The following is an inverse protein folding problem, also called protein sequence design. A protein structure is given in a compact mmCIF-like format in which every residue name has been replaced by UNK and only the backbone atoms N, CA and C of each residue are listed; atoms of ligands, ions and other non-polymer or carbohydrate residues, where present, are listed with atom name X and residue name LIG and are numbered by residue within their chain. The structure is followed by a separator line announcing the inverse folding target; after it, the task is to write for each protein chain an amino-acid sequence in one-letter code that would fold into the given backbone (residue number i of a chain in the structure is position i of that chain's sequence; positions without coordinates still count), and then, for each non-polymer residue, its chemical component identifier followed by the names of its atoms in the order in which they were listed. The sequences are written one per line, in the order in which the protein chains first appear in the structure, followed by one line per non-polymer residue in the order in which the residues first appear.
data_IF_782151025517
#
_entry.id   IF_782151025517
#
_cell.length_a   1.000
_cell.length_b   1.000
_cell.length_c   1.000
_cell.angle_alpha   90.00
_cell.angle_beta   90.00
_cell.angle_gamma   90.00
#
_symmetry.space_group_name_H-M   'P 1'
#
loop_
_entity.id
_entity.type
_entity.pdbx_description
1 polymer ?
#
# COMPACT_ATOMS: atom_id res chain seq x y z
N UNK A 1 0.99 -8.00 27.01
CA UNK A 1 1.18 -7.65 26.88
C UNK A 1 0.66 -6.41 26.38
N UNK A 2 0.25 -5.57 26.57
CA UNK A 2 -0.35 -4.65 26.56
C UNK A 2 0.19 -3.84 25.63
N UNK A 3 1.16 -3.54 25.35
CA UNK A 3 1.37 -2.37 24.80
C UNK A 3 0.55 -2.59 23.16
N UNK A 4 0.07 -3.60 23.09
CA UNK A 4 -1.02 -3.41 21.82
C UNK A 4 -2.05 -2.31 22.07
N UNK A 5 -2.33 -2.02 22.97
CA UNK A 5 -3.53 -1.04 23.12
C UNK A 5 -3.40 -0.30 22.46
N UNK A 6 -1.91 0.67 22.55
CA UNK A 6 -1.47 1.57 22.12
C UNK A 6 -1.55 1.60 20.51
N UNK A 7 -1.26 0.61 19.75
CA UNK A 7 -1.44 0.20 18.77
C UNK A 7 -2.35 -0.06 17.83
N UNK A 8 -1.95 -0.66 16.63
CA UNK A 8 -3.32 -0.75 15.41
C UNK A 8 -3.67 -1.91 15.74
N UNK A 9 -4.99 -2.18 15.53
CA UNK A 9 -5.80 -3.35 15.37
C UNK A 9 -5.91 -3.71 14.37
N UNK A 10 -6.29 -5.08 13.80
CA UNK A 10 -6.13 -5.65 12.76
C UNK A 10 -7.43 -4.91 11.97
N UNK A 11 -8.79 -3.94 12.54
CA UNK A 11 -9.78 -3.92 12.22
C UNK A 11 -10.04 -2.63 12.40
N UNK A 12 -8.98 -1.80 12.59
CA UNK A 12 -8.96 -0.39 12.20
C UNK A 12 -8.96 0.35 11.23
N UNK A 13 -9.30 1.16 10.36
CA UNK A 13 -9.19 1.86 9.49
C UNK A 13 -7.68 2.58 9.77
N UNK A 14 -6.83 2.58 8.41
CA UNK A 14 -5.39 2.98 8.77
C UNK A 14 -4.97 3.38 7.42
N UNK A 15 -3.99 4.59 7.32
CA UNK A 15 -3.30 5.19 6.36
C UNK A 15 -2.25 4.27 5.98
N UNK A 16 -1.64 3.76 4.86
CA UNK A 16 -0.59 2.92 4.17
C UNK A 16 0.12 3.57 3.56
N UNK A 17 1.05 2.83 3.41
CA UNK A 17 2.25 3.63 1.90
C UNK A 17 2.91 2.77 1.33
N UNK A 18 2.71 1.97 0.46
CA UNK A 18 3.29 0.68 -0.16
C UNK A 18 4.26 1.50 -1.29
N UNK A 19 5.54 0.66 -1.37
CA UNK A 19 6.27 0.98 -2.60
C UNK A 19 6.19 -0.43 -2.89
N UNK A 20 6.72 -0.23 -4.25
CA UNK A 20 6.82 -1.24 -5.39
C UNK A 20 7.68 -0.80 -6.43
N UNK A 21 8.51 -1.69 -6.95
CA UNK A 21 9.19 -1.50 -8.10
C UNK A 21 8.40 -2.00 -9.15
N UNK A 22 8.37 -0.95 -10.55
CA UNK A 22 7.46 -0.72 -11.64
C UNK A 22 6.63 0.34 -11.64
N UNK A 23 5.89 0.36 -12.85
CA UNK A 23 5.15 1.11 -12.84
C UNK A 23 3.80 0.34 -12.88
N UNK A 24 2.92 0.92 -12.36
CA UNK A 24 1.54 0.92 -11.97
C UNK A 24 0.24 2.20 -12.83
N UNK A 25 -0.05 1.99 -13.25
CA UNK A 25 -1.00 3.32 -13.98
C UNK A 25 -2.05 3.87 -12.79
N UNK A 26 -2.07 4.54 -12.68
CA UNK A 26 -2.63 5.46 -11.33
C UNK A 26 -4.35 5.41 -11.97
N UNK A 27 -4.73 4.97 -12.93
CA UNK A 27 -5.97 4.64 -13.75
C UNK A 27 -6.50 3.57 -12.81
N UNK A 28 -5.72 2.74 -12.16
CA UNK A 28 -5.97 1.68 -11.48
C UNK A 28 -6.53 1.56 -9.64
N UNK A 29 -6.59 3.02 -9.68
CA UNK A 29 -6.39 2.95 -8.11
C UNK A 29 -7.49 2.64 -7.48
N UNK A 30 -8.97 2.49 -8.08
CA UNK A 30 -10.10 1.76 -7.80
C UNK A 30 -9.76 0.33 -7.73
N UNK A 31 -8.84 -0.30 -8.14
CA UNK A 31 -8.80 -1.59 -8.08
C UNK A 31 -7.76 -2.15 -6.82
N UNK A 32 -6.86 -1.41 -6.29
CA UNK A 32 -6.29 -1.47 -5.50
C UNK A 32 -6.93 -0.31 -4.30
N UNK A 33 -7.74 -0.85 -3.67
CA UNK A 33 -8.58 -0.41 -2.58
C UNK A 33 -8.55 1.54 -2.25
N UNK A 34 -8.59 2.27 -3.61
CA UNK A 34 -9.03 3.30 -3.82
C UNK A 34 -7.46 4.52 -3.13
N UNK A 35 -6.10 3.24 -3.45
CA UNK A 35 -5.00 3.92 -3.18
C UNK A 35 -4.74 4.92 -4.26
N UNK A 36 -3.93 6.44 -3.47
CA UNK A 36 -3.58 6.86 -4.82
C UNK A 36 -1.87 6.27 -4.87
N UNK A 37 -1.92 6.36 -6.54
CA UNK A 37 -1.14 6.04 -6.91
C UNK A 37 0.15 7.12 -7.68
N UNK A 38 1.13 6.75 -7.57
CA UNK A 38 2.44 7.94 -7.73
C UNK A 38 3.75 7.51 -7.90
N UNK A 39 4.05 7.94 -9.26
CA UNK A 39 5.62 7.43 -9.53
C UNK A 39 6.70 7.91 -8.79
N UNK A 40 7.40 7.01 -8.47
CA UNK A 40 8.71 7.68 -7.07
C UNK A 40 9.81 7.70 -8.54
N UNK A 41 10.47 8.69 -8.56
CA UNK A 41 11.77 8.89 -8.99
C UNK A 41 11.98 8.81 -10.73
N UNK A 42 12.30 8.76 -11.33
CA UNK A 42 12.67 8.58 -12.58
C UNK A 42 12.60 7.08 -12.96
N UNK A 43 12.08 6.77 -14.21
CA UNK A 43 11.73 5.78 -14.66
C UNK A 43 12.31 5.01 -15.50
N UNK A 44 13.84 5.62 -15.63
CA UNK A 44 15.34 4.57 -16.29
C UNK A 44 15.38 3.66 -15.92
N UNK A 45 15.83 3.39 -14.54
CA UNK A 45 16.88 2.10 -14.19
C UNK A 45 15.52 1.56 -13.73
N UNK A 46 15.13 1.97 -12.21
CA UNK A 46 14.33 1.14 -11.29
C UNK A 46 13.32 2.33 -11.46
N UNK A 47 12.12 2.25 -11.89
CA UNK A 47 10.37 2.81 -11.77
C UNK A 47 10.16 2.44 -10.82
N UNK A 48 9.73 3.10 -9.86
CA UNK A 48 9.36 2.98 -9.04
C UNK A 48 7.58 3.52 -8.30
N UNK A 49 6.79 2.68 -7.59
CA UNK A 49 5.40 3.31 -7.78
C UNK A 49 5.44 3.24 -6.18
N UNK A 50 4.76 4.69 -5.31
CA UNK A 50 4.11 4.68 -4.23
C UNK A 50 2.33 4.48 -4.26
N UNK A 51 1.97 3.72 -3.65
CA UNK A 51 0.52 3.35 -3.18
C UNK A 51 0.52 4.44 -1.94
N UNK A 52 -0.39 5.18 -1.82
CA UNK A 52 -0.71 5.72 -0.49
C UNK A 52 -1.89 5.85 -0.49
N UNK A 53 -2.76 5.50 1.08
CA UNK A 53 -3.78 6.04 1.14
C UNK A 53 -4.75 5.15 2.46
N UNK A 54 -6.02 5.35 2.29
CA UNK A 54 -6.78 4.67 3.78
C UNK A 54 -6.67 3.68 3.42
N UNK A 55 -7.18 2.47 3.99
CA UNK A 55 -7.61 1.71 3.76
C UNK A 55 -8.66 1.14 4.93
N UNK A 56 -9.37 0.21 4.76
CA UNK A 56 -10.89 0.32 6.21
C UNK A 56 -9.84 -0.57 7.03
N UNK A 57 -9.21 -1.25 7.06
CA UNK A 57 -8.61 -2.89 7.67
C UNK A 57 -7.61 -3.20 7.05
N UNK A 58 -6.53 -4.73 7.80
CA UNK A 58 -6.08 -4.99 7.56
C UNK A 58 -5.67 -6.03 6.79
N UNK A 59 -7.28 -6.47 6.92
CA UNK A 59 -7.25 -7.32 5.23
C UNK A 59 -7.49 -6.76 4.02
N UNK A 60 -7.93 -5.67 3.81
CA UNK A 60 -7.62 -4.45 2.66
C UNK A 60 -6.29 -4.43 2.10
N UNK A 61 -5.48 -3.67 3.67
CA UNK A 61 -4.20 -4.32 2.96
C UNK A 61 -3.49 -5.63 2.50
N UNK A 62 -3.82 -6.33 2.97
CA UNK A 62 -3.18 -7.62 2.80
C UNK A 62 -3.61 -8.14 1.04
N UNK A 63 -5.27 -7.89 0.93
CA UNK A 63 -5.35 -7.82 -0.54
C UNK A 63 -4.99 -7.10 -1.29
N UNK A 64 -4.86 -5.53 -1.09
CA UNK A 64 -3.89 -4.87 -1.98
C UNK A 64 -2.32 -5.56 -2.48
N UNK A 65 -1.81 -5.93 -1.22
CA UNK A 65 -0.02 -6.48 -1.50
C UNK A 65 -0.88 -7.71 -2.51
N UNK A 66 -1.39 -8.55 -1.68
CA UNK A 66 -1.98 -10.02 -3.10
C UNK A 66 -1.74 -9.50 -4.33
N UNK A 67 -2.67 -8.44 -4.78
CA UNK A 67 -2.84 -7.96 -6.17
C UNK A 67 -1.90 -7.68 -6.65
N UNK A 68 -0.88 -6.84 -5.97
CA UNK A 68 0.26 -6.50 -6.48
C UNK A 68 1.42 -7.68 -6.38
N UNK A 69 1.24 -8.72 -5.66
CA UNK A 69 2.29 -10.20 -6.14
C UNK A 69 1.63 -10.63 -6.78
N UNK A 70 0.21 -11.15 -7.45
CA UNK A 70 -0.19 -11.70 -8.32
C UNK A 70 0.22 -11.28 -9.72
N UNK A 71 0.23 -9.89 -9.80
CA UNK A 71 0.48 -9.39 -11.17
C UNK A 71 2.41 -9.29 -11.27
N UNK A 72 2.81 -9.69 -10.52
CA UNK A 72 4.44 -9.75 -10.10
C UNK A 72 5.29 -8.31 -9.82
N UNK A 73 4.32 -7.23 -9.35
CA UNK A 73 5.57 -6.13 -8.89
C UNK A 73 6.13 -6.79 -7.39
N UNK A 74 7.47 -6.80 -7.50
CA UNK A 74 8.24 -6.42 -6.35
C UNK A 74 7.67 -5.70 -5.28
N UNK A 75 7.07 -5.79 -4.09
CA UNK A 75 6.86 -4.92 -2.96
C UNK A 75 8.28 -5.08 -2.32
N UNK A 76 8.63 -3.34 -2.00
CA UNK A 76 9.27 -3.29 -1.59
C UNK A 76 9.57 -2.81 0.22
N UNK A 77 8.44 -1.72 0.12
CA UNK A 77 8.08 -1.38 1.67
C UNK A 77 6.73 -1.13 1.73
N UNK A 78 6.12 -1.92 3.12
CA UNK A 78 4.90 -1.21 3.41
C UNK A 78 5.01 -0.48 4.62
N UNK A 79 4.03 0.43 4.89
CA UNK A 79 4.44 1.38 5.95
C UNK A 79 3.18 1.71 6.68
N UNK A 80 3.00 2.01 7.40
CA UNK A 80 1.69 2.42 8.79
C UNK A 80 2.35 3.77 8.73
N UNK A 81 0.84 4.72 8.59
CA UNK A 81 1.62 5.73 8.74
C UNK A 81 0.75 6.46 9.86
N UNK A 82 -0.48 6.13 9.81
CA UNK A 82 -1.50 7.01 11.05
C UNK A 82 -2.82 6.40 10.93
N UNK A 83 -3.48 6.34 11.62
CA UNK A 83 -4.85 6.26 11.79
C UNK A 83 -5.55 6.54 11.19
N UNK A 84 -6.96 5.85 10.40
CA UNK A 84 -7.46 6.48 9.25
C UNK A 84 -8.61 7.08 10.33
#
# INVERSE_FOLDING_TARGET
MKKFRQGVSLLDPAVYKIRIQGILDKKLSDYYGGMMIEQEGEPKHYAKTILMGKLSDQSALIGVLNSLHDIGYPILSVEYLEAG
#
